data_IF_685160199779
#
_entry.id   IF_685160199779
#
_cell.length_a   1.000
_cell.length_b   1.000
_cell.length_c   1.000
_cell.angle_alpha   90.00
_cell.angle_beta   90.00
_cell.angle_gamma   90.00
#
_symmetry.space_group_name_H-M   'P 1'
#
loop_
_entity.id
_entity.type
_entity.pdbx_description
1 polymer ?
#
# COMPACT_ATOMS: atom_id res chain seq x y z
N UNK A 1 -45.21 -17.95 -1.34
CA UNK A 1 -46.18 -17.19 -0.45
C UNK A 1 -46.29 -16.05 -0.93
N UNK A 2 -47.70 -15.75 -1.80
CA UNK A 2 -47.93 -14.76 -2.31
C UNK A 2 -48.04 -13.14 -1.32
N UNK A 3 -47.20 -12.29 -1.90
CA UNK A 3 -47.18 -11.07 -1.07
C UNK A 3 -48.34 -10.79 -0.26
N UNK A 4 -48.11 -10.73 1.01
CA UNK A 4 -49.75 -9.81 1.58
C UNK A 4 -49.87 -8.59 1.11
N UNK A 5 -50.81 -8.72 0.22
CA UNK A 5 -51.73 -7.62 -0.03
C UNK A 5 -52.17 -6.84 0.99
N UNK A 6 -51.97 -5.11 1.13
CA UNK A 6 -52.10 -4.60 1.97
C UNK A 6 -53.69 -4.34 1.37
N UNK A 7 -54.49 -4.87 2.13
CA UNK A 7 -55.97 -4.65 2.33
C UNK A 7 -56.35 -3.23 2.64
N UNK A 8 -57.16 -2.41 1.24
CA UNK A 8 -58.15 -1.63 1.59
C UNK A 8 -58.81 -1.34 2.45
N UNK A 9 -59.56 0.25 2.44
CA UNK A 9 -60.30 0.84 3.18
C UNK A 9 -61.54 -0.10 3.38
N UNK A 10 -62.54 -0.61 4.17
CA UNK A 10 -63.85 -1.08 3.96
C UNK A 10 -64.71 -0.13 3.42
N UNK A 11 -65.49 -0.40 2.02
CA UNK A 11 -65.83 0.06 1.15
C UNK A 11 -67.25 0.02 1.70
N UNK A 12 -67.74 -0.49 2.73
CA UNK A 12 -69.22 0.11 3.16
C UNK A 12 -68.99 0.93 4.15
N UNK A 13 -68.19 1.31 4.32
CA UNK A 13 -68.36 3.11 5.16
C UNK A 13 -68.62 4.02 4.24
N UNK A 14 -68.57 5.31 4.90
CA UNK A 14 -69.01 6.44 3.81
C UNK A 14 -66.98 7.20 4.40
N UNK A 15 -66.45 7.54 2.87
CA UNK A 15 -65.56 8.33 3.58
C UNK A 15 -64.86 9.77 2.95
N UNK A 16 -66.19 10.69 2.21
CA UNK A 16 -66.07 11.67 1.98
C UNK A 16 -65.18 11.64 0.38
N UNK A 17 -63.96 11.28 0.67
CA UNK A 17 -63.35 10.90 -0.49
C UNK A 17 -63.30 9.65 -1.20
N UNK A 18 -63.13 9.24 -2.27
CA UNK A 18 -62.58 7.83 -3.09
C UNK A 18 -61.76 7.28 -2.28
N UNK A 19 -61.69 5.95 -2.63
CA UNK A 19 -61.19 4.91 -1.52
C UNK A 19 -59.84 5.12 -2.40
N UNK A 20 -58.64 4.95 -1.71
CA UNK A 20 -57.08 5.24 -1.85
C UNK A 20 -56.71 3.62 -2.99
N UNK A 21 -56.55 4.05 -3.87
CA UNK A 21 -55.68 2.70 -5.08
C UNK A 21 -54.96 1.59 -3.93
N UNK A 22 -55.03 0.41 -4.33
CA UNK A 22 -54.05 -0.44 -4.12
C UNK A 22 -52.38 -0.46 -3.55
N UNK A 23 -52.03 0.24 -2.41
CA UNK A 23 -50.56 0.14 -2.57
C UNK A 23 -49.72 -0.23 -3.58
N UNK A 24 -48.53 0.19 -4.18
CA UNK A 24 -47.40 -0.76 -4.02
C UNK A 24 -46.86 -1.99 -3.59
N UNK A 25 -46.09 -3.42 -4.27
CA UNK A 25 -45.33 -4.46 -3.01
C UNK A 25 -43.82 -4.22 -3.53
N UNK A 26 -43.17 -3.88 -2.47
CA UNK A 26 -43.44 -3.03 -1.16
C UNK A 26 -44.02 -1.70 -1.60
N UNK A 27 -44.58 -1.32 -0.27
CA UNK A 27 -45.13 0.44 -0.74
C UNK A 27 -44.39 1.38 -0.77
N UNK A 28 -44.38 2.06 -1.63
CA UNK A 28 -43.80 3.44 -1.44
C UNK A 28 -43.65 4.70 -1.02
N UNK A 29 -42.66 5.61 -0.46
CA UNK A 29 -42.72 6.74 -0.25
C UNK A 29 -44.10 7.31 -0.94
N UNK A 30 -44.84 7.36 -1.83
CA UNK A 30 -45.71 7.75 -2.29
C UNK A 30 -46.93 6.96 -1.91
N UNK A 31 -47.02 6.06 -1.68
CA UNK A 31 -48.21 4.89 -1.20
C UNK A 31 -48.39 5.99 0.30
N UNK A 32 -47.55 5.91 0.98
CA UNK A 32 -47.49 6.51 2.37
C UNK A 32 -47.98 7.72 2.69
N UNK A 33 -47.85 8.73 1.42
CA UNK A 33 -48.17 10.11 1.57
C UNK A 33 -49.76 9.74 1.15
N UNK A 34 -50.00 8.75 0.07
CA UNK A 34 -51.67 8.55 -0.22
C UNK A 34 -52.33 8.46 0.93
N UNK A 35 -51.98 7.34 2.00
CA UNK A 35 -52.96 6.61 2.68
C UNK A 35 -52.60 8.08 4.00
N UNK A 36 -51.67 8.82 4.13
CA UNK A 36 -51.94 9.64 5.13
C UNK A 36 -53.12 10.94 4.57
N UNK A 37 -53.26 11.60 3.46
CA UNK A 37 -54.06 12.28 2.92
C UNK A 37 -55.14 11.86 3.05
N UNK A 38 -55.24 10.80 2.60
CA UNK A 38 -57.11 9.40 3.34
C UNK A 38 -57.11 9.90 4.52
N UNK A 39 -56.15 9.59 5.70
CA UNK A 39 -56.69 9.47 6.95
C UNK A 39 -57.03 10.35 7.28
N UNK A 40 -56.30 11.58 6.54
CA UNK A 40 -56.55 13.48 7.33
C UNK A 40 -57.23 14.09 6.67
N UNK A 41 -58.21 13.35 5.35
CA UNK A 41 -59.24 14.28 4.60
C UNK A 41 -60.39 13.60 5.39
N UNK A 42 -60.44 12.21 6.05
CA UNK A 42 -61.67 11.21 6.45
C UNK A 42 -61.90 12.26 8.20
N UNK A 43 -60.71 12.38 8.82
CA UNK A 43 -60.74 12.72 10.31
C UNK A 43 -61.01 14.57 10.11
N UNK A 44 -60.66 15.01 8.96
CA UNK A 44 -61.07 16.08 8.57
C UNK A 44 -62.59 16.90 8.87
N UNK A 45 -63.19 15.50 7.36
CA UNK A 45 -64.93 15.51 7.40
C UNK A 45 -65.37 14.97 8.18
N UNK A 46 -64.77 14.20 8.99
CA UNK A 46 -65.73 13.67 10.21
C UNK A 46 -66.13 14.90 11.31
N UNK A 47 -65.02 16.06 11.70
CA UNK A 47 -64.80 16.79 12.33
C UNK A 47 -66.05 17.92 12.24
N UNK A 48 -65.83 18.06 10.59
CA UNK A 48 -66.63 18.71 10.38
C UNK A 48 -68.31 18.57 9.87
N UNK A 49 -68.52 16.99 10.40
CA UNK A 49 -69.76 16.67 9.99
C UNK A 49 -70.17 16.31 8.53
N UNK A 50 -69.65 15.95 7.98
CA UNK A 50 -69.99 15.22 6.46
C UNK A 50 -70.32 14.10 6.48
N UNK A 51 -71.12 13.66 7.69
CA UNK A 51 -71.45 12.04 7.37
C UNK A 51 -70.61 10.64 7.45
N UNK A 52 -69.03 11.23 7.67
CA UNK A 52 -67.77 10.35 7.97
C UNK A 52 -68.31 9.96 9.37
N UNK A 53 -68.18 8.39 9.76
CA UNK A 53 -68.56 7.86 10.88
C UNK A 53 -66.91 8.06 12.01
N UNK A 54 -66.85 7.71 12.94
CA UNK A 54 -65.99 7.16 13.61
C UNK A 54 -65.29 6.30 13.36
N UNK A 55 -66.10 5.31 12.77
CA UNK A 55 -65.68 3.53 12.33
C UNK A 55 -64.75 3.92 10.94
N UNK A 56 -65.23 5.08 9.63
CA UNK A 56 -64.63 5.25 9.34
C UNK A 56 -62.99 5.76 9.39
N UNK A 57 -63.31 6.65 10.09
CA UNK A 57 -61.89 7.42 10.60
C UNK A 57 -60.78 6.22 11.53
N UNK A 58 -61.39 4.90 12.38
CA UNK A 58 -60.46 4.33 12.61
C UNK A 58 -60.45 3.37 11.74
N UNK A 59 -60.97 3.09 10.58
CA UNK A 59 -59.97 2.18 9.33
C UNK A 59 -59.29 3.12 8.55
N UNK A 60 -59.17 4.13 8.29
CA UNK A 60 -58.58 5.06 7.49
C UNK A 60 -57.16 4.85 8.20
N UNK A 61 -56.73 5.03 9.41
CA UNK A 61 -56.06 5.02 10.32
C UNK A 61 -55.45 3.71 11.00
N UNK A 62 -56.13 2.62 10.46
CA UNK A 62 -55.37 1.11 10.17
C UNK A 62 -55.10 0.90 8.83
N UNK A 63 -55.62 1.52 8.20
CA UNK A 63 -54.72 1.55 6.48
C UNK A 63 -53.49 2.36 6.74
N UNK A 64 -53.53 3.41 7.12
CA UNK A 64 -52.28 3.85 7.44
C UNK A 64 -51.48 3.33 7.77
N UNK A 65 -51.41 2.82 9.13
CA UNK A 65 -50.70 2.09 9.53
C UNK A 65 -50.10 0.80 8.86
N UNK A 66 -51.14 -0.48 8.27
CA UNK A 66 -50.83 -1.20 7.55
C UNK A 66 -49.56 -0.73 6.08
N UNK A 67 -50.14 0.68 5.57
CA UNK A 67 -49.18 1.01 4.81
C UNK A 67 -47.85 1.39 5.17
N UNK A 68 -47.81 1.83 6.20
CA UNK A 68 -46.57 2.46 6.86
C UNK A 68 -45.84 0.92 7.85
N UNK A 69 -46.03 0.15 7.91
CA UNK A 69 -45.63 -1.03 8.49
C UNK A 69 -45.11 -1.97 7.47
N UNK A 70 -45.86 -2.15 6.42
CA UNK A 70 -45.32 -2.69 5.24
C UNK A 70 -44.66 -2.12 4.52
N UNK A 71 -44.16 -0.87 4.63
CA UNK A 71 -43.16 -0.09 4.04
C UNK A 71 -41.55 -0.09 4.24
N UNK A 72 -42.00 -1.00 6.17
CA UNK A 72 -40.18 -1.21 6.63
C UNK A 72 -39.92 -1.94 6.17
N UNK A 73 -38.53 -1.65 6.12
CA UNK A 73 -37.75 -3.48 5.48
C UNK A 73 -38.08 -4.00 6.84
N UNK A 74 -37.79 -5.45 6.54
CA UNK A 74 -37.78 -6.46 7.41
C UNK A 74 -36.61 -6.36 8.57
N UNK A 75 -37.03 -5.94 9.81
CA UNK A 75 -35.95 -6.12 10.45
C UNK A 75 -34.77 -6.76 10.13
N UNK A 76 -33.43 -6.69 9.94
CA UNK A 76 -32.49 -7.47 9.65
C UNK A 76 -32.10 -8.44 11.26
N UNK A 77 -31.78 -9.83 10.53
CA UNK A 77 -31.20 -10.42 11.68
C UNK A 77 -30.22 -10.43 12.38
N UNK A 78 -29.99 -10.39 13.78
CA UNK A 78 -28.91 -10.18 13.92
C UNK A 78 -27.79 -10.47 13.48
N UNK A 79 -27.59 -11.75 13.47
CA UNK A 79 -26.70 -12.44 13.20
C UNK A 79 -25.71 -11.88 11.71
N UNK A 80 -26.37 -10.58 11.00
CA UNK A 80 -25.90 -9.90 9.90
C UNK A 80 -25.39 -9.05 10.52
N UNK A 81 -25.47 -7.81 11.82
CA UNK A 81 -24.84 -7.48 12.25
C UNK A 81 -23.82 -8.03 12.50
N UNK A 82 -24.15 -8.97 13.42
CA UNK A 82 -22.58 -9.59 13.92
C UNK A 82 -21.31 -9.78 12.90
N UNK A 83 -21.98 -10.60 11.91
CA UNK A 83 -20.90 -11.08 10.66
C UNK A 83 -20.31 -9.30 9.79
N UNK A 84 -21.41 -8.45 9.94
CA UNK A 84 -20.31 -6.73 9.53
C UNK A 84 -19.78 -6.47 10.53
N UNK A 85 -20.33 -6.69 11.77
CA UNK A 85 -19.12 -5.88 12.35
C UNK A 85 -17.67 -7.21 12.38
N UNK A 86 -18.25 -8.48 12.65
CA UNK A 86 -16.46 -9.36 12.15
C UNK A 86 -15.73 -8.87 10.87
N UNK A 87 -16.78 -8.84 10.16
CA UNK A 87 -16.08 -8.46 8.95
C UNK A 87 -14.97 -7.10 9.07
N UNK A 88 -15.79 -6.09 9.26
CA UNK A 88 -14.87 -4.75 9.55
C UNK A 88 -13.62 -4.88 10.47
N UNK A 89 -13.91 -5.52 11.88
CA UNK A 89 -12.90 -5.83 12.86
C UNK A 89 -11.45 -6.30 11.73
N UNK A 90 -11.93 -7.74 11.00
CA UNK A 90 -10.81 -8.29 10.27
C UNK A 90 -10.26 -7.56 9.02
N UNK A 91 -10.88 -6.35 8.74
CA UNK A 91 -10.73 -5.77 7.88
C UNK A 91 -9.35 -4.25 8.62
N UNK A 92 -9.70 -4.00 9.64
CA UNK A 92 -9.15 -3.24 10.20
C UNK A 92 -7.70 -3.91 10.42
N UNK A 93 -7.32 -5.06 11.25
CA UNK A 93 -6.63 -5.49 11.65
C UNK A 93 -5.32 -6.36 10.42
N UNK A 94 -6.32 -6.23 9.14
CA UNK A 94 -5.51 -6.74 8.00
C UNK A 94 -5.04 -5.41 7.39
N UNK A 95 -5.90 -3.86 7.53
CA UNK A 95 -4.87 -2.90 6.85
C UNK A 95 -3.40 -2.98 7.97
N UNK A 96 -4.51 -2.66 9.12
CA UNK A 96 -2.85 -2.45 10.13
C UNK A 96 -1.67 -3.33 10.29
N UNK A 97 -1.76 -4.67 9.61
CA UNK A 97 -0.91 -5.63 9.12
C UNK A 97 0.14 -5.26 8.46
N UNK A 98 -0.97 -4.51 7.37
CA UNK A 98 -0.37 -4.12 5.66
C UNK A 98 0.71 -3.19 5.62
N UNK A 99 0.21 -2.45 6.83
CA UNK A 99 1.04 -1.06 7.00
C UNK A 99 2.50 -1.61 7.90
N UNK A 100 2.25 -2.63 9.29
CA UNK A 100 3.47 -3.17 9.25
C UNK A 100 4.51 -3.40 8.67
N UNK A 101 4.00 -4.38 7.65
CA UNK A 101 4.76 -4.66 6.53
C UNK A 101 5.42 -3.61 5.47
N UNK A 102 5.10 -2.98 5.12
CA UNK A 102 5.63 -1.75 4.36
C UNK A 102 6.51 -0.85 5.11
N UNK A 103 5.96 -0.74 6.24
CA UNK A 103 6.90 0.35 6.92
C UNK A 103 8.14 -1.17 7.12
N UNK A 104 8.54 -2.10 7.69
CA UNK A 104 9.22 -2.74 7.74
C UNK A 104 10.48 -3.57 6.31
N UNK A 105 9.38 -2.91 4.80
CA UNK A 105 9.74 -3.49 3.88
C UNK A 105 10.51 -2.36 3.14
N UNK A 106 10.28 -1.16 4.04
CA UNK A 106 10.99 0.48 4.02
C UNK A 106 11.87 -0.05 4.66
N UNK A 107 12.14 0.09 5.62
CA UNK A 107 13.57 -0.28 6.14
C UNK A 107 14.57 -1.24 6.02
N UNK A 108 14.17 -2.18 5.67
CA UNK A 108 14.93 -3.37 5.03
C UNK A 108 15.48 -2.53 3.15
N UNK A 109 14.69 -2.01 2.72
CA UNK A 109 15.20 -1.41 1.89
C UNK A 109 16.28 -0.24 1.90
N UNK A 110 16.26 0.47 2.96
CA UNK A 110 17.39 1.14 3.90
C UNK A 110 18.39 0.86 3.88
N UNK A 111 18.17 -0.50 4.54
CA UNK A 111 19.61 -1.01 5.09
C UNK A 111 20.45 -1.86 3.55
N UNK A 112 19.24 -2.00 3.15
CA UNK A 112 20.35 -2.67 1.50
C UNK A 112 20.51 -1.46 0.87
N UNK A 113 20.23 -0.02 0.56
CA UNK A 113 21.06 0.72 -0.16
C UNK A 113 22.54 1.15 0.56
N UNK A 114 22.53 1.16 2.42
CA UNK A 114 23.26 1.46 3.13
C UNK A 114 24.62 0.02 2.71
N UNK A 115 24.44 -1.03 2.73
CA UNK A 115 24.84 -2.51 2.38
C UNK A 115 25.41 -2.01 1.07
N UNK A 116 24.75 -1.77 -0.05
CA UNK A 116 25.29 -1.15 -1.29
C UNK A 116 26.48 -0.14 -1.19
N UNK A 117 26.18 0.70 -0.36
CA UNK A 117 27.21 2.20 -0.57
C UNK A 117 28.45 1.51 0.57
N UNK A 118 28.47 1.23 1.60
CA UNK A 118 29.48 0.59 1.82
C UNK A 118 30.43 -0.74 1.63
N UNK A 119 29.93 -1.81 0.45
CA UNK A 119 30.44 -2.44 -0.50
C UNK A 119 31.29 -1.84 -1.66
N UNK A 120 30.58 -0.63 -1.80
CA UNK A 120 31.07 0.17 -2.84
C UNK A 120 32.58 1.05 -2.46
N UNK A 121 32.25 1.67 -0.94
CA UNK A 121 33.44 2.23 -0.34
C UNK A 121 34.59 1.39 0.06
N UNK A 122 33.94 0.15 0.30
CA UNK A 122 35.38 -1.11 0.17
C UNK A 122 35.88 -1.67 -1.02
N UNK A 123 35.41 -1.45 -2.23
CA UNK A 123 35.45 -1.94 -2.95
C UNK A 123 36.63 -0.88 -4.14
N UNK A 124 36.32 1.01 -3.50
CA UNK A 124 37.22 1.56 -3.50
C UNK A 124 38.49 1.65 -2.94
N UNK A 125 38.48 1.21 -1.76
CA UNK A 125 39.46 1.43 -0.81
C UNK A 125 40.66 0.30 -1.37
N UNK A 126 39.77 -1.05 -1.31
CA UNK A 126 40.53 -1.89 -1.66
C UNK A 126 41.76 -1.84 -2.90
N UNK A 127 40.80 -1.00 -4.19
CA UNK A 127 41.57 -1.09 -5.62
C UNK A 127 42.70 0.36 -5.15
N UNK A 128 42.23 1.31 -4.48
CA UNK A 128 43.33 2.43 -3.88
C UNK A 128 44.70 1.61 -3.42
N UNK A 129 44.80 0.76 -2.23
CA UNK A 129 45.78 -0.04 -2.02
C UNK A 129 46.22 -1.25 -3.02
N UNK A 130 45.26 -1.88 -3.50
CA UNK A 130 46.26 -2.63 -4.76
C UNK A 130 47.22 -1.78 -5.70
N UNK A 131 46.62 -0.31 -5.69
CA UNK A 131 46.80 0.46 -6.67
C UNK A 131 48.69 1.32 -5.78
N UNK A 132 48.58 1.51 -4.83
CA UNK A 132 49.54 1.30 -3.80
C UNK A 132 50.82 0.71 -3.37
N UNK A 133 50.05 -0.53 -3.39
CA UNK A 133 50.94 -1.81 -3.60
C UNK A 133 51.84 -1.79 -4.80
N UNK A 134 50.75 -2.38 -6.12
CA UNK A 134 51.82 -2.31 -7.24
C UNK A 134 52.93 -1.26 -7.54
N UNK A 135 52.38 0.12 -7.17
CA UNK A 135 53.37 1.22 -6.85
C UNK A 135 54.72 0.99 -6.55
N UNK A 136 54.46 0.75 -5.09
CA UNK A 136 55.73 0.16 -4.13
C UNK A 136 56.47 -0.86 -4.84
N UNK A 137 55.81 -2.34 -5.19
CA UNK A 137 56.45 -3.27 -5.86
C UNK A 137 57.17 -2.95 -7.24
N UNK A 138 56.57 -1.63 -8.18
CA UNK A 138 57.63 -0.94 -9.43
C UNK A 138 58.80 -0.46 -9.11
N UNK A 139 58.56 0.07 -7.71
CA UNK A 139 59.66 0.85 -7.20
C UNK A 139 60.73 0.09 -6.81
N UNK A 140 60.57 -0.90 -5.94
CA UNK A 140 61.57 -1.85 -5.30
C UNK A 140 62.12 -2.38 -6.41
N UNK A 141 61.39 -3.11 -7.51
CA UNK A 141 62.06 -3.77 -8.44
C UNK A 141 62.68 -3.19 -9.90
N UNK A 142 62.39 -1.58 -9.63
CA UNK A 142 63.42 -0.48 -10.27
C UNK A 142 64.91 -0.75 -9.81
N UNK A 143 64.75 -0.12 -7.82
CA UNK A 143 65.89 -0.33 -7.42
C UNK A 143 67.07 -1.76 -7.19
N UNK A 144 66.41 -2.49 -7.15
CA UNK A 144 66.97 -3.87 -7.27
C UNK A 144 67.59 -4.25 -8.98
N UNK A 145 67.06 -3.90 -9.55
CA UNK A 145 67.72 -3.64 -10.85
C UNK A 145 68.95 -2.77 -11.30
N UNK A 146 68.82 -1.23 -10.61
CA UNK A 146 69.83 -0.53 -10.35
C UNK A 146 71.04 -1.36 -9.80
N UNK A 147 70.50 -1.90 -8.08
CA UNK A 147 71.61 -2.16 -7.80
C UNK A 147 72.35 -3.46 -8.91
N UNK A 148 71.61 -4.61 -9.50
CA UNK A 148 72.36 -5.72 -10.09
C UNK A 148 73.25 -4.83 -11.14
N UNK A 149 72.59 -3.60 -11.87
CA UNK A 149 73.64 -3.13 -12.44
C UNK A 149 75.07 -2.77 -11.90
N UNK A 150 75.04 -2.06 -11.21
CA UNK A 150 75.84 -1.27 -10.14
C UNK A 150 76.75 -2.42 -10.01
N UNK A 151 76.71 -3.63 -9.78
CA UNK A 151 77.04 -4.68 -9.45
C UNK A 151 78.32 -5.55 -10.51
N UNK A 152 77.60 -5.22 -11.91
CA UNK A 152 77.89 -5.69 -12.92
C UNK A 152 78.72 -4.88 -13.55
N UNK A 153 78.68 -4.01 -13.31
CA UNK A 153 79.55 -2.62 -13.67
C UNK A 153 80.84 -2.82 -13.15
N UNK A 154 80.87 -3.06 -11.68
CA UNK A 154 81.74 -2.50 -10.73
C UNK A 154 82.99 -4.56 -11.23
N UNK A 155 82.26 -5.52 -11.44
CA UNK A 155 82.75 -6.81 -12.04
C UNK A 155 83.74 -6.56 -12.98
N UNK A 156 82.97 -5.61 -14.01
CA UNK A 156 83.79 -5.78 -15.28
C UNK A 156 85.03 -4.90 -14.93
N UNK A 157 84.79 -4.15 -14.27
CA UNK A 157 86.13 -2.92 -13.90
C UNK A 157 87.17 -3.45 -13.18
N UNK A 158 86.67 -4.53 -11.98
CA UNK A 158 87.58 -5.21 -11.89
C UNK A 158 88.68 -6.02 -12.26
N UNK A 159 87.39 -7.00 -13.29
CA UNK A 159 88.03 -7.85 -14.08
C UNK A 159 89.26 -7.15 -15.22
N UNK A 160 88.84 -5.87 -15.32
CA UNK A 160 90.01 -5.16 -16.37
C UNK A 160 91.15 -4.23 -15.51
N UNK A 161 90.98 -4.47 -14.35
CA UNK A 161 92.20 -4.17 -13.81
C UNK A 161 93.11 -5.28 -13.28
N UNK A 162 92.66 -6.58 -13.06
CA UNK A 162 93.35 -7.63 -12.74
C UNK A 162 93.95 -8.27 -14.13
N UNK A 163 93.45 -7.66 -15.59
CA UNK A 163 94.07 -8.09 -17.03
C UNK A 163 95.36 -7.87 -16.98
N UNK A 164 96.30 -9.57 -16.98
CA UNK A 164 97.77 -9.01 -17.08
C UNK A 164 98.47 -8.38 -18.34
N UNK A 165 97.70 -8.30 -19.59
CA UNK A 165 97.56 -8.11 -20.96
C UNK A 165 97.74 -6.54 -21.21
N UNK A 166 97.51 -5.83 -19.98
CA UNK A 166 97.41 -4.26 -19.64
C UNK A 166 98.86 -4.05 -18.71
N UNK A 167 100.33 -4.94 -18.57
CA UNK A 167 101.24 -4.28 -18.59
C UNK A 167 102.16 -3.72 -19.65
N UNK A 168 101.81 -2.11 -19.92
CA UNK A 168 102.35 -1.31 -20.89
C UNK A 168 104.10 -1.69 -20.65
N UNK A 169 104.44 -2.35 -21.82
CA UNK A 169 106.23 -2.41 -21.87
C UNK A 169 106.85 -1.06 -22.51
N UNK A 170 107.22 -0.52 -21.18
CA UNK A 170 108.11 0.79 -21.15
C UNK A 170 110.16 -0.21 -21.40
N UNK A 171 110.19 -0.46 -22.07
CA UNK A 171 111.51 -0.76 -22.35
C UNK A 171 112.48 0.21 -23.59
N UNK A 172 112.65 1.54 -22.58
CA UNK A 172 113.76 2.06 -22.48
C UNK A 172 115.06 1.62 -22.98
N UNK A 173 115.44 1.57 -24.59
CA UNK A 173 116.80 1.52 -24.78
C UNK A 173 117.13 2.36 -25.69
N UNK A 174 117.71 3.29 -24.94
CA UNK A 174 118.86 3.89 -26.13
C UNK A 174 120.39 4.38 -25.29
N UNK A 175 121.69 3.35 -25.70
CA UNK A 175 122.62 3.62 -25.41
C UNK A 175 123.08 4.22 -26.74
N UNK A 176 124.61 5.22 -26.05
CA UNK A 176 125.44 4.59 -25.72
C UNK A 176 126.14 4.97 -24.22
#
# INVERSE_FOLDING_TARGET
MPANAIALPNERLFYCEPLPPPPTSPPTIGDIYKAARFRDTVTVSHKKGDGVTVEAVVEAEKYYWRVMTSAQPPPQPDWLQELRSTIQTIQEESNRNIQLVKESNQKIQDDIQLIKQSQNDLKMAIQSQITDIKSSVADVQRKLIEIQTFLHGQSNQDRAATDPSVQVSFRDGTMP
#
